data_IF_309325677554
#
_entry.id   IF_309325677554
#
_cell.length_a   1.000
_cell.length_b   1.000
_cell.length_c   1.000
_cell.angle_alpha   90.00
_cell.angle_beta   90.00
_cell.angle_gamma   90.00
#
_symmetry.space_group_name_H-M   'P 1'
#
loop_
_entity.id
_entity.type
_entity.pdbx_description
1 polymer ?
#
# COMPACT_ATOMS: atom_id res chain seq x y z
N UNK A 1 48.89 7.38 -41.59
CA UNK A 1 49.10 6.81 -39.65
C UNK A 1 47.93 7.87 -39.25
N UNK A 2 46.93 7.02 -38.64
CA UNK A 2 45.54 7.49 -38.30
C UNK A 2 45.47 9.08 -37.39
N UNK A 3 44.44 9.37 -37.56
CA UNK A 3 43.90 10.68 -37.07
C UNK A 3 43.30 10.57 -35.26
N UNK A 4 43.10 11.61 -34.95
CA UNK A 4 42.72 12.42 -33.68
C UNK A 4 41.37 11.50 -33.41
N UNK A 5 41.35 10.35 -32.28
CA UNK A 5 39.92 9.70 -32.07
C UNK A 5 39.64 10.67 -31.39
N UNK A 6 37.75 11.19 -31.14
CA UNK A 6 36.84 11.78 -30.49
C UNK A 6 36.88 11.04 -29.52
N UNK A 7 36.47 11.49 -28.55
CA UNK A 7 36.18 10.79 -27.10
C UNK A 7 34.63 10.99 -26.81
N UNK A 8 34.53 9.36 -27.25
CA UNK A 8 33.14 8.98 -26.63
C UNK A 8 32.35 9.36 -25.37
N UNK A 9 31.36 10.63 -25.96
CA UNK A 9 30.64 11.01 -24.72
C UNK A 9 29.87 9.82 -24.16
N UNK A 10 30.71 9.24 -23.08
CA UNK A 10 29.84 8.17 -22.22
C UNK A 10 27.99 9.29 -21.85
N UNK A 11 27.13 8.35 -22.29
CA UNK A 11 25.76 8.74 -21.59
C UNK A 11 25.88 8.27 -20.41
N UNK A 12 25.92 9.33 -19.74
CA UNK A 12 25.50 8.95 -18.21
C UNK A 12 23.93 8.74 -18.59
N UNK A 13 23.38 6.98 -18.11
CA UNK A 13 21.93 6.67 -17.49
C UNK A 13 21.83 7.26 -16.37
N UNK A 14 21.71 8.31 -16.34
CA UNK A 14 20.22 8.89 -15.51
C UNK A 14 19.54 7.70 -14.43
N UNK A 15 19.72 7.21 -14.08
CA UNK A 15 18.85 6.58 -12.94
C UNK A 15 17.26 7.46 -12.75
N UNK A 16 16.38 7.32 -13.39
CA UNK A 16 15.08 7.36 -13.51
C UNK A 16 14.61 6.64 -11.66
N UNK A 17 14.77 7.52 -11.13
CA UNK A 17 13.87 7.53 -9.60
C UNK A 17 12.24 7.21 -9.58
N UNK A 18 12.86 6.01 -9.85
CA UNK A 18 11.11 5.45 -9.84
C UNK A 18 10.10 6.02 -9.01
N UNK A 19 9.17 6.66 -10.05
CA UNK A 19 8.41 7.65 -8.88
C UNK A 19 7.31 6.74 -7.95
N UNK A 20 7.39 6.95 -6.76
CA UNK A 20 6.35 6.14 -6.11
C UNK A 20 4.70 6.74 -6.20
N UNK A 21 4.34 5.85 -6.06
CA UNK A 21 2.41 5.62 -6.81
C UNK A 21 1.95 6.61 -5.69
N UNK A 22 1.17 7.43 -5.81
CA UNK A 22 0.50 8.28 -5.23
C UNK A 22 -0.35 7.09 -4.12
N UNK A 23 -1.17 6.11 -4.95
CA UNK A 23 -1.73 5.81 -3.47
C UNK A 23 -0.98 4.57 -2.76
N UNK A 24 0.50 4.48 -2.97
CA UNK A 24 1.29 3.86 -2.12
C UNK A 24 1.88 4.76 -0.87
N UNK A 25 1.65 6.11 -1.30
CA UNK A 25 2.16 7.15 -0.19
C UNK A 25 1.01 6.50 1.49
N UNK A 26 1.95 6.97 2.26
CA UNK A 26 1.68 6.65 3.67
C UNK A 26 0.29 7.31 4.45
N UNK A 27 0.19 8.59 3.81
CA UNK A 27 -0.87 9.03 3.67
C UNK A 27 -1.65 8.30 2.86
N UNK A 28 -2.06 8.06 1.83
CA UNK A 28 -2.98 7.20 0.93
C UNK A 28 -3.34 5.78 1.87
N UNK A 29 -2.35 5.78 2.22
CA UNK A 29 -2.58 3.58 3.02
C UNK A 29 -3.42 4.45 4.77
N UNK A 30 -3.17 5.63 5.24
CA UNK A 30 -4.02 5.52 6.05
C UNK A 30 -5.07 6.26 5.81
N UNK A 31 -5.82 6.62 4.97
CA UNK A 31 -7.09 6.77 4.32
C UNK A 31 -7.35 5.36 4.45
N UNK A 32 -6.78 4.62 3.48
CA UNK A 32 -7.51 3.41 2.88
C UNK A 32 -7.73 2.30 4.31
N UNK A 33 -6.77 2.80 5.12
CA UNK A 33 -7.01 2.18 6.33
C UNK A 33 -8.03 2.24 7.13
N UNK A 34 -8.48 3.36 7.40
CA UNK A 34 -9.56 3.76 7.77
C UNK A 34 -10.83 3.06 7.17
N UNK A 35 -11.00 3.36 5.78
CA UNK A 35 -11.80 2.76 5.17
C UNK A 35 -12.43 1.40 5.39
N UNK A 36 -11.02 0.50 5.55
CA UNK A 36 -11.12 -0.80 5.65
C UNK A 36 -11.40 -1.07 7.53
N UNK A 37 -10.25 -0.30 8.26
CA UNK A 37 -10.22 -0.99 9.32
C UNK A 37 -11.32 -0.51 10.30
N UNK A 38 -12.65 0.02 10.39
CA UNK A 38 -13.52 0.64 10.99
C UNK A 38 -14.39 -0.94 11.00
N UNK A 39 -14.24 -2.19 9.56
CA UNK A 39 -15.53 -3.03 10.02
C UNK A 39 -14.51 -4.22 10.22
N UNK A 40 -14.55 -4.70 11.76
CA UNK A 40 -14.11 -6.24 12.53
C UNK A 40 -12.61 -5.84 12.31
N UNK A 41 -12.45 -6.85 11.53
CA UNK A 41 -11.18 -7.15 11.49
C UNK A 41 -10.44 -7.53 10.19
N UNK A 42 -11.49 -6.53 9.05
CA UNK A 42 -11.23 -6.38 8.07
C UNK A 42 -9.70 -6.18 7.27
N UNK A 43 -9.07 -5.22 8.15
CA UNK A 43 -7.58 -4.61 8.13
C UNK A 43 -6.80 -5.65 8.23
N UNK A 44 -6.94 -6.80 8.94
CA UNK A 44 -5.72 -7.61 9.45
C UNK A 44 -6.07 -8.94 8.35
N UNK A 45 -7.27 -9.46 7.96
CA UNK A 45 -7.39 -10.64 7.24
C UNK A 45 -7.66 -9.89 5.60
N UNK A 46 -7.43 -8.65 5.40
CA UNK A 46 -6.31 -7.55 4.04
C UNK A 46 -5.03 -8.12 4.29
N UNK A 47 -4.35 -7.60 5.23
CA UNK A 47 -2.79 -8.12 5.61
C UNK A 47 -2.36 -9.29 5.41
N UNK A 48 -3.53 -10.31 5.60
CA UNK A 48 -3.51 -12.07 5.09
C UNK A 48 -3.21 -12.39 3.93
N UNK A 49 -4.42 -12.05 2.92
CA UNK A 49 -4.80 -11.93 1.38
C UNK A 49 -3.18 -10.92 0.80
N UNK A 50 -2.37 -9.96 1.26
CA UNK A 50 -1.79 -9.64 1.21
C UNK A 50 0.10 -10.35 1.35
N UNK A 51 -0.06 -11.39 1.43
CA UNK A 51 0.60 -12.46 2.10
C UNK A 51 1.65 -11.79 3.14
N UNK A 52 1.61 -10.80 3.99
CA UNK A 52 1.92 -10.43 5.10
C UNK A 52 2.30 -11.70 6.59
N UNK A 53 3.45 -12.13 6.85
CA UNK A 53 3.58 -13.20 7.40
C UNK A 53 2.95 -12.92 9.08
N UNK A 54 1.94 -14.44 8.76
CA UNK A 54 1.04 -13.87 10.44
C UNK A 54 1.81 -13.63 12.05
N UNK A 55 3.15 -13.70 11.82
CA UNK A 55 3.99 -13.83 13.05
C UNK A 55 3.89 -12.05 13.31
N UNK A 56 4.36 -11.47 11.73
CA UNK A 56 4.08 -9.85 11.79
C UNK A 56 2.92 -9.01 12.28
N UNK A 57 1.81 -9.76 11.88
CA UNK A 57 0.47 -8.88 11.72
C UNK A 57 0.03 -8.90 13.07
N UNK A 58 0.33 -10.28 13.99
CA UNK A 58 0.28 -10.68 15.37
C UNK A 58 1.61 -9.72 16.45
N UNK A 59 2.90 -9.68 15.94
CA UNK A 59 3.59 -8.37 16.48
C UNK A 59 3.30 -7.12 16.56
N UNK A 60 2.69 -6.76 15.33
CA UNK A 60 1.81 -5.61 15.19
C UNK A 60 0.78 -5.07 15.80
N UNK A 61 -0.23 -6.12 16.01
CA UNK A 61 -1.76 -6.24 16.45
C UNK A 61 -1.44 -5.74 17.99
N UNK A 62 -0.26 -6.96 18.69
CA UNK A 62 0.04 -6.83 20.21
C UNK A 62 1.00 -5.34 20.37
N UNK A 63 1.59 -5.05 19.43
CA UNK A 63 2.29 -3.76 19.49
C UNK A 63 1.37 -2.20 20.02
N UNK A 64 0.49 -2.76 19.37
CA UNK A 64 -0.57 -1.50 19.61
C UNK A 64 -1.86 -1.73 20.46
N UNK A 65 -2.56 -3.02 21.12
CA UNK A 65 -3.06 -3.39 21.79
C UNK A 65 -2.74 -4.25 22.76
N UNK A 66 -2.61 -3.79 24.34
CA UNK A 66 -2.44 -4.65 25.36
C UNK A 66 -3.81 -5.73 25.34
N UNK A 67 -5.02 -5.15 24.96
CA UNK A 67 -6.01 -6.32 25.10
C UNK A 67 -6.07 -7.24 23.69
N UNK A 68 -5.55 -6.88 22.90
CA UNK A 68 -5.98 -7.82 21.02
C UNK A 68 -6.69 -6.48 20.43
N UNK A 69 -7.47 -6.78 19.43
CA UNK A 69 -8.13 -6.27 18.36
C UNK A 69 -9.55 -6.35 18.59
N UNK A 70 -9.71 -7.61 19.14
CA UNK A 70 -11.20 -7.65 18.76
C UNK A 70 -12.26 -6.62 19.36
N UNK A 71 -11.36 -6.41 20.64
CA UNK A 71 -12.57 -5.15 21.71
C UNK A 71 -11.93 -3.70 21.18
N UNK A 72 -11.23 -3.69 20.34
CA UNK A 72 -10.24 -2.75 19.83
C UNK A 72 -11.16 -1.47 19.41
N UNK A 73 -11.26 -0.67 19.94
CA UNK A 73 -12.48 0.77 19.01
C UNK A 73 -11.29 0.94 17.52
N UNK A 74 -12.27 1.63 17.05
CA UNK A 74 -12.42 1.95 15.24
C UNK A 74 -11.32 2.68 14.75
N UNK A 75 -10.41 3.55 15.98
CA UNK A 75 -8.99 3.95 15.93
C UNK A 75 -8.11 3.21 15.98
N UNK A 76 -7.78 2.49 16.90
CA UNK A 76 -6.73 1.41 17.02
C UNK A 76 -6.80 0.25 15.90
N UNK A 77 -8.13 -0.22 15.63
CA UNK A 77 -8.42 -0.88 14.33
C UNK A 77 -7.54 -0.65 12.92
N UNK A 78 -8.16 0.88 12.75
CA UNK A 78 -7.62 1.53 11.52
C UNK A 78 -6.12 2.22 11.93
N UNK A 79 -5.88 2.02 12.90
CA UNK A 79 -3.80 2.44 13.22
C UNK A 79 -3.34 0.96 13.14
N UNK A 80 -3.83 0.23 13.85
CA UNK A 80 -2.79 -1.11 13.23
C UNK A 80 -2.98 -1.70 11.99
N UNK A 81 -4.20 -1.18 11.56
CA UNK A 81 -4.29 -1.90 9.82
C UNK A 81 -3.25 -0.77 9.18
N UNK A 82 -3.18 0.43 9.44
CA UNK A 82 -2.28 1.40 8.73
C UNK A 82 -0.62 0.82 8.72
N UNK A 83 -0.16 0.58 10.38
CA UNK A 83 0.94 0.10 10.29
C UNK A 83 0.84 -1.17 9.50
N UNK A 84 0.16 -2.55 9.51
CA UNK A 84 0.60 -3.46 8.69
C UNK A 84 0.49 -3.28 6.76
N UNK A 85 0.05 -2.13 6.61
CA UNK A 85 -0.05 -1.76 5.24
C UNK A 85 1.32 -1.17 5.10
N UNK A 86 2.24 -0.24 5.83
CA UNK A 86 3.10 0.47 5.61
C UNK A 86 4.46 -0.89 5.78
N UNK A 87 4.10 -1.42 6.88
CA UNK A 87 5.04 -3.20 6.50
C UNK A 87 4.99 -4.34 5.68
N UNK A 88 4.48 -4.13 5.04
CA UNK A 88 3.63 -4.73 3.74
C UNK A 88 4.44 -3.85 2.59
N UNK A 89 4.53 -2.81 2.29
CA UNK A 89 4.66 -1.83 1.77
C UNK A 89 6.24 -1.91 1.57
N UNK A 90 6.73 -1.40 2.96
CA UNK A 90 8.33 -1.95 3.10
C UNK A 90 8.92 -3.49 2.92
N UNK A 91 8.31 -4.74 2.79
CA UNK A 91 8.71 -5.83 2.44
C UNK A 91 9.16 -6.24 0.83
N UNK A 92 7.83 -5.09 0.19
CA UNK A 92 8.36 -4.83 -1.49
C UNK A 92 8.95 -3.84 -1.57
N UNK A 93 9.97 -2.96 -0.93
CA UNK A 93 10.76 -2.56 -1.25
C UNK A 93 11.60 -2.44 -3.15
N UNK A 94 11.73 -3.33 -3.28
CA UNK A 94 12.41 -4.07 -4.61
C UNK A 94 11.52 -4.25 -5.65
N UNK A 95 9.75 -4.24 -5.37
CA UNK A 95 8.79 -4.79 -6.22
C UNK A 95 8.20 -3.76 -7.06
N UNK A 96 8.23 -3.36 -8.29
CA UNK A 96 8.02 -2.35 -9.03
C UNK A 96 6.29 -1.99 -8.33
N UNK A 97 6.31 -0.75 -8.24
CA UNK A 97 4.97 -0.04 -8.01
C UNK A 97 3.41 -0.56 -8.40
N UNK A 98 3.85 -0.81 -9.55
CA UNK A 98 2.53 -1.07 -10.32
C UNK A 98 2.18 -2.40 -9.81
N UNK A 99 2.78 -3.59 -9.85
CA UNK A 99 2.42 -5.08 -9.21
C UNK A 99 2.28 -5.11 -7.51
N UNK A 100 2.74 -4.16 -6.98
CA UNK A 100 2.47 -3.88 -5.85
C UNK A 100 1.03 -3.41 -5.43
N UNK A 101 0.51 -2.26 -6.30
CA UNK A 101 -1.08 -1.79 -6.53
C UNK A 101 -2.17 -3.11 -7.30
N UNK A 102 -1.31 -4.15 -7.88
CA UNK A 102 -2.01 -5.40 -8.26
C UNK A 102 -2.27 -6.18 -7.19
N UNK A 103 -1.30 -6.51 -7.10
CA UNK A 103 -1.58 -7.42 -5.49
C UNK A 103 -2.65 -6.34 -4.02
N UNK A 104 -2.30 -5.13 -4.15
CA UNK A 104 -3.38 -4.58 -3.36
C UNK A 104 -4.61 -4.56 -3.64
N UNK A 105 -4.92 -4.39 -5.11
CA UNK A 105 -6.36 -4.76 -6.32
C UNK A 105 -6.82 -5.70 -5.65
N UNK A 106 -5.95 -6.83 -6.02
CA UNK A 106 -6.48 -8.42 -6.15
C UNK A 106 -7.18 -8.67 -4.66
N UNK A 107 -5.98 -8.53 -3.40
CA UNK A 107 -6.19 -8.53 -1.96
C UNK A 107 -7.84 -7.40 -1.42
N UNK A 108 -7.76 -6.32 -1.85
CA UNK A 108 -9.38 -5.87 -1.81
C UNK A 108 -10.58 -6.69 -2.15
N UNK A 109 -10.24 -6.78 -3.33
CA UNK A 109 -11.33 -8.28 -4.01
C UNK A 109 -11.28 -9.57 -3.31
N UNK A 110 -10.40 -9.81 -2.86
CA UNK A 110 -10.43 -11.22 -2.00
C UNK A 110 -10.86 -11.07 -0.89
N UNK A 111 -11.22 -9.64 0.15
CA UNK A 111 -12.16 -9.25 1.41
C UNK A 111 -13.06 -9.17 0.59
N UNK A 112 -13.60 -9.14 -0.55
CA UNK A 112 -14.78 -8.80 -0.27
C UNK A 112 -14.93 -7.09 -1.14
N UNK A 113 -14.08 -6.49 -1.07
CA UNK A 113 -14.08 -4.78 -1.65
C UNK A 113 -13.62 -4.71 -2.75
N UNK A 114 -14.25 -4.58 -3.60
CA UNK A 114 -13.72 -5.04 -4.94
C UNK A 114 -14.22 -3.38 -5.56
N UNK A 115 -15.25 -2.52 -4.60
CA UNK A 115 -15.70 -1.31 -5.24
C UNK A 115 -14.75 0.19 -4.58
N UNK A 116 -13.94 -0.62 -3.49
CA UNK A 116 -12.65 0.28 -2.62
C UNK A 116 -11.14 -0.22 -3.77
N UNK A 117 -11.22 -1.90 -3.90
CA UNK A 117 -10.08 -2.00 -4.88
C UNK A 117 -10.08 -1.19 -5.97
N UNK A 118 -11.78 -0.89 -6.83
CA UNK A 118 -11.74 0.19 -7.99
C UNK A 118 -11.24 1.26 -8.08
N UNK A 119 -11.34 2.08 -6.80
CA UNK A 119 -11.22 3.58 -6.44
C UNK A 119 -9.80 3.62 -6.41
N UNK A 120 -9.03 2.43 -5.86
CA UNK A 120 -7.41 2.41 -5.46
C UNK A 120 -6.81 2.37 -7.22
N UNK A 121 -7.03 1.06 -7.88
CA UNK A 121 -7.24 1.11 -9.25
C UNK A 121 -7.26 2.22 -10.31
N UNK A 122 -8.23 3.14 -10.15
CA UNK A 122 -8.41 4.21 -10.65
C UNK A 122 -7.42 5.64 -10.32
N UNK A 123 -7.58 5.57 -9.02
CA UNK A 123 -6.28 6.46 -8.62
C UNK A 123 -5.21 6.69 -9.16
N UNK A 124 -4.59 4.87 -8.91
CA UNK A 124 -3.12 4.76 -9.32
C UNK A 124 -3.03 5.02 -10.60
N UNK A 125 -4.31 4.88 -11.90
CA UNK A 125 -3.91 4.87 -13.41
C UNK A 125 -4.31 6.57 -13.21
N UNK A 126 -4.85 7.43 -12.23
CA UNK A 126 -4.37 9.21 -12.54
C UNK A 126 -3.35 9.69 -11.75
N UNK A 127 -2.34 8.66 -11.24
CA UNK A 127 -1.40 9.03 -10.08
C UNK A 127 -2.07 10.31 -9.13
N UNK A 128 -2.65 10.19 -8.46
CA UNK A 128 -3.70 11.10 -7.87
C UNK A 128 -3.50 10.36 -6.51
N UNK A 129 -3.64 10.75 -5.22
CA UNK A 129 -3.49 9.86 -3.77
C UNK A 129 -4.61 9.46 -3.66
N UNK A 130 -5.10 8.94 -2.67
CA UNK A 130 -6.14 8.61 -1.71
C UNK A 130 -6.77 9.57 -0.26
N UNK A 131 -7.50 9.99 -1.08
CA UNK A 131 -8.54 10.93 0.16
C UNK A 131 -9.84 10.56 0.65
N UNK A 132 -10.16 10.80 1.40
CA UNK A 132 -11.53 10.45 2.06
C UNK A 132 -13.14 10.88 1.04
N UNK A 133 -12.59 11.83 0.37
CA UNK A 133 -13.55 11.91 -0.88
C UNK A 133 -13.93 10.81 -2.07
N UNK A 134 -12.41 10.48 -1.99
CA UNK A 134 -12.68 9.45 -3.10
C UNK A 134 -13.63 8.18 -2.58
N UNK A 135 -14.06 7.75 -1.60
CA UNK A 135 -14.66 6.67 -0.95
C UNK A 135 -16.11 6.82 -0.68
N UNK A 136 -16.61 8.67 -0.18
CA UNK A 136 -17.81 8.95 -0.29
C UNK A 136 -18.62 8.80 -1.34
N UNK A 137 -18.78 8.09 -2.27
CA UNK A 137 -19.89 7.23 -3.36
C UNK A 137 -19.62 5.78 -2.96
N UNK A 138 -19.29 5.08 -1.86
CA UNK A 138 -19.29 3.73 -1.58
C UNK A 138 -20.06 3.56 -0.49
N UNK A 139 -21.19 2.51 -0.44
CA UNK A 139 -22.43 3.01 0.17
C UNK A 139 -22.17 2.00 1.68
#
# INVERSE_FOLDING_TARGET
MPGPRDPKKKKMATATKTKESAVLKDSSLAILAKEIGQEDLNGLVLTMYLNVPNTDIVNIANGASECGLVDANESLRSETTRKCLIHWKNMRAGVKEREKVKELDRALKELGKAEIADVVSERHSNNADLTPDAFSNLG
#
